data_IF_065553352990
#
_entry.id   IF_065553352990
#
_cell.length_a   1.000
_cell.length_b   1.000
_cell.length_c   1.000
_cell.angle_alpha   90.00
_cell.angle_beta   90.00
_cell.angle_gamma   90.00
#
_symmetry.space_group_name_H-M   'P 1'
#
loop_
_entity.id
_entity.type
_entity.pdbx_description
1 polymer ?
#
# COMPACT_ATOMS: atom_id res chain seq x y z
N UNK A 1 -23.64 1.69 -10.22
CA UNK A 1 -23.72 3.21 -9.18
C UNK A 1 -23.64 4.24 -9.41
N UNK A 2 -24.42 5.21 -9.07
CA UNK A 2 -23.86 7.02 -9.34
C UNK A 2 -22.48 7.21 -8.45
N UNK A 3 -22.31 6.44 -7.49
CA UNK A 3 -20.57 6.60 -6.58
C UNK A 3 -19.67 5.50 -6.98
N UNK A 4 -19.71 5.24 -8.74
CA UNK A 4 -18.55 4.00 -8.78
C UNK A 4 -17.79 5.41 -9.27
N UNK A 5 -16.30 4.93 -9.15
CA UNK A 5 -15.35 5.62 -9.97
C UNK A 5 -15.30 5.86 -11.35
N UNK A 6 -15.37 7.18 -11.96
CA UNK A 6 -15.32 7.17 -13.36
C UNK A 6 -14.27 7.76 -13.98
N UNK A 7 -13.75 7.38 -15.28
CA UNK A 7 -12.77 8.10 -15.87
C UNK A 7 -13.53 8.89 -17.35
N UNK A 8 -12.76 10.16 -17.65
CA UNK A 8 -13.13 11.15 -18.95
C UNK A 8 -12.02 10.52 -19.87
N UNK A 9 -12.43 10.27 -21.11
CA UNK A 9 -11.80 10.00 -22.42
C UNK A 9 -11.23 11.07 -23.00
N UNK A 10 -10.06 11.44 -22.91
CA UNK A 10 -9.60 12.64 -24.20
C UNK A 10 -9.67 12.79 -25.09
N UNK A 11 -9.92 11.72 -25.84
CA UNK A 11 -10.29 11.88 -27.49
C UNK A 11 -12.05 11.45 -27.76
N UNK A 12 -12.91 11.50 -26.92
CA UNK A 12 -14.57 11.71 -27.08
C UNK A 12 -15.10 12.28 -26.00
N UNK A 13 -14.50 12.79 -25.26
CA UNK A 13 -15.23 12.90 -24.18
C UNK A 13 -16.12 12.49 -23.64
N UNK A 14 -15.98 11.13 -23.65
CA UNK A 14 -16.81 10.23 -22.99
C UNK A 14 -16.89 9.58 -22.13
N UNK A 15 -17.71 9.42 -20.87
CA UNK A 15 -17.04 9.11 -19.31
C UNK A 15 -17.46 7.22 -19.28
N UNK A 16 -16.94 7.05 -18.13
CA UNK A 16 -16.84 5.23 -18.55
C UNK A 16 -16.57 5.12 -16.56
N UNK A 17 -17.11 3.67 -16.47
CA UNK A 17 -16.93 3.42 -14.78
C UNK A 17 -15.70 2.47 -15.25
N UNK A 18 -14.90 2.71 -14.05
CA UNK A 18 -13.54 1.91 -14.00
C UNK A 18 -13.68 0.17 -14.18
N UNK A 19 -14.79 0.03 -13.38
CA UNK A 19 -14.87 -1.52 -13.17
C UNK A 19 -15.63 -2.01 -15.11
N UNK A 20 -16.36 -1.43 -15.45
CA UNK A 20 -16.52 -1.26 -17.12
C UNK A 20 -15.31 -1.51 -18.08
N UNK A 21 -13.93 -1.15 -18.01
CA UNK A 21 -12.96 -0.99 -18.69
C UNK A 21 -11.73 -1.61 -18.19
N UNK A 22 -11.89 -2.59 -16.65
CA UNK A 22 -11.32 -2.66 -15.95
C UNK A 22 -10.06 -2.05 -15.46
N UNK A 23 -10.08 -0.97 -15.31
CA UNK A 23 -9.73 0.58 -14.54
C UNK A 23 -9.90 0.88 -12.88
N UNK A 24 -8.52 0.34 -11.89
CA UNK A 24 -9.00 0.70 -10.92
C UNK A 24 -8.58 2.44 -10.75
N UNK A 25 -9.62 2.97 -9.40
CA UNK A 25 -8.93 3.90 -9.36
C UNK A 25 -7.15 4.13 -8.91
N UNK A 26 -6.95 3.36 -8.21
CA UNK A 26 -5.66 3.31 -8.04
C UNK A 26 -4.58 3.76 -9.36
N UNK A 27 -4.50 2.78 -10.63
CA UNK A 27 -3.76 2.84 -11.15
C UNK A 27 -4.63 4.48 -12.70
N UNK A 28 -5.61 4.90 -12.22
CA UNK A 28 -6.45 5.84 -12.67
C UNK A 28 -5.65 7.64 -12.28
N UNK A 29 -5.07 7.27 -11.15
CA UNK A 29 -4.39 8.28 -10.50
C UNK A 29 -3.04 8.22 -11.28
N UNK A 30 -2.81 7.72 -12.34
CA UNK A 30 -1.47 8.00 -12.66
C UNK A 30 -1.51 7.82 -14.36
N UNK A 31 -2.67 8.09 -14.86
CA UNK A 31 -3.06 8.47 -15.94
C UNK A 31 -2.98 10.30 -16.46
N UNK A 32 -2.31 10.66 -16.95
CA UNK A 32 -2.60 11.88 -17.43
C UNK A 32 -3.26 12.63 -18.62
N UNK A 33 -3.65 11.31 -19.64
CA UNK A 33 -4.25 11.18 -20.72
C UNK A 33 -5.52 9.87 -20.44
N UNK A 34 -6.34 9.71 -20.59
CA UNK A 34 -6.64 8.46 -20.91
C UNK A 34 -7.40 8.36 -22.28
N UNK A 35 -7.20 7.29 -22.59
CA UNK A 35 -7.90 6.96 -24.39
C UNK A 35 -8.62 6.06 -23.85
N UNK A 36 -10.43 5.38 -24.52
CA UNK A 36 -10.84 4.45 -24.32
C UNK A 36 -10.80 3.33 -25.58
N UNK A 37 -11.21 2.55 -25.89
CA UNK A 37 -10.83 1.48 -26.33
C UNK A 37 -10.70 1.59 -28.05
N UNK A 38 -11.56 2.33 -28.30
CA UNK A 38 -11.85 2.92 -29.39
C UNK A 38 -10.77 3.89 -30.26
N UNK A 39 -11.11 5.23 -29.08
CA UNK A 39 -10.08 6.21 -29.07
C UNK A 39 -8.09 6.22 -29.64
N UNK A 40 -8.18 4.52 -28.33
CA UNK A 40 -6.79 4.19 -28.71
C UNK A 40 -6.19 3.55 -29.99
N UNK A 41 -7.41 3.41 -30.41
CA UNK A 41 -6.93 2.64 -32.13
C UNK A 41 -6.02 3.73 -33.17
N UNK A 42 -6.91 5.56 -32.95
CA UNK A 42 -6.43 6.49 -33.56
C UNK A 42 -5.15 7.38 -32.91
N UNK A 43 -5.39 7.23 -31.60
CA UNK A 43 -4.66 8.15 -30.79
C UNK A 43 -3.17 7.53 -29.60
N UNK A 44 -3.44 6.33 -29.98
CA UNK A 44 -2.45 5.22 -29.17
C UNK A 44 -2.82 5.18 -27.73
N UNK A 45 -2.27 4.17 -26.74
CA UNK A 45 -2.58 3.52 -25.88
C UNK A 45 -2.49 5.17 -24.61
N UNK A 46 -3.79 5.26 -23.81
CA UNK A 46 -3.16 6.15 -23.00
C UNK A 46 -2.05 6.59 -22.26
N UNK A 47 -2.26 7.58 -21.93
CA UNK A 47 -0.75 8.57 -21.53
C UNK A 47 -0.43 8.37 -20.43
N UNK A 48 0.66 7.71 -19.70
CA UNK A 48 0.62 7.81 -17.46
C UNK A 48 2.13 9.23 -17.38
N UNK A 49 1.29 9.34 -16.27
CA UNK A 49 2.56 10.71 -15.69
C UNK A 49 3.91 10.23 -15.78
N UNK A 50 4.92 10.89 -15.98
CA UNK A 50 6.11 11.01 -15.76
C UNK A 50 6.52 11.25 -14.32
N UNK A 51 7.27 10.50 -14.13
CA UNK A 51 8.48 10.91 -12.82
C UNK A 51 9.75 12.02 -13.22
N UNK A 52 9.04 13.05 -12.64
CA UNK A 52 10.14 14.54 -12.66
C UNK A 52 10.58 14.53 -10.85
N UNK A 53 9.72 13.73 -10.26
CA UNK A 53 10.54 14.17 -8.66
C UNK A 53 10.59 12.68 -8.06
N UNK A 54 11.01 12.99 -6.71
CA UNK A 54 11.21 11.17 -6.13
C UNK A 54 10.46 11.87 -4.81
N UNK A 55 10.50 13.76 -4.19
CA UNK A 55 10.54 13.68 -2.93
C UNK A 55 8.86 14.16 -2.62
N UNK A 56 8.31 14.54 -3.34
CA UNK A 56 6.78 14.60 -3.70
C UNK A 56 5.77 13.55 -4.14
N UNK A 57 3.94 13.64 -3.52
CA UNK A 57 3.52 12.63 -3.59
C UNK A 57 2.71 12.73 -4.97
N UNK A 58 3.32 13.91 -5.75
CA UNK A 58 3.01 14.16 -7.19
C UNK A 58 4.08 14.02 -7.54
N UNK A 59 4.57 12.56 -7.89
CA UNK A 59 5.90 12.36 -8.54
C UNK A 59 5.74 13.34 -10.24
N UNK A 60 5.16 13.70 -10.36
CA UNK A 60 4.69 14.21 -11.82
C UNK A 60 4.65 16.20 -11.45
N UNK A 61 5.13 16.33 -10.78
CA UNK A 61 5.40 17.71 -10.06
C UNK A 61 6.51 18.41 -10.63
N UNK A 62 6.26 19.14 -12.23
CA UNK A 62 7.82 19.88 -12.94
C UNK A 62 7.97 20.86 -12.09
N UNK A 63 7.29 21.48 -10.91
CA UNK A 63 7.98 22.72 -9.95
C UNK A 63 8.23 22.11 -8.32
N UNK A 64 9.08 20.90 -8.27
CA UNK A 64 9.05 20.59 -6.91
C UNK A 64 10.12 20.52 -6.34
N UNK A 65 10.86 21.44 -6.84
CA UNK A 65 12.85 21.73 -6.79
C UNK A 65 12.03 22.52 -5.47
N UNK A 66 11.48 23.53 -5.35
CA UNK A 66 11.90 23.68 -3.85
C UNK A 66 10.88 23.46 -2.84
N UNK A 67 10.43 22.51 -3.02
CA UNK A 67 9.15 21.96 -1.95
C UNK A 67 9.62 20.89 -1.29
N UNK A 68 9.46 20.75 0.07
CA UNK A 68 9.74 20.10 1.08
C UNK A 68 9.36 18.51 1.07
N UNK A 69 10.50 17.79 0.96
CA UNK A 69 10.22 15.92 1.36
C UNK A 69 8.95 15.97 1.90
N UNK A 70 8.48 14.65 1.25
CA UNK A 70 7.20 14.76 1.94
C UNK A 70 7.27 12.63 2.33
N UNK A 71 6.48 12.41 3.85
CA UNK A 71 6.31 11.12 3.81
C UNK A 71 5.66 10.19 3.14
N UNK A 72 6.48 9.06 2.83
CA UNK A 72 6.42 7.69 1.84
C UNK A 72 6.88 8.21 0.83
N UNK A 73 7.60 9.04 0.56
CA UNK A 73 8.06 9.23 -0.85
C UNK A 73 9.68 8.42 -1.06
N UNK A 74 9.99 8.18 -2.04
CA UNK A 74 11.36 7.25 -1.88
C UNK A 74 12.64 7.95 -1.76
N UNK A 75 12.43 9.34 -1.61
CA UNK A 75 13.72 10.47 -0.76
C UNK A 75 13.76 10.56 0.47
N UNK A 76 12.06 10.41 0.79
CA UNK A 76 12.24 10.17 2.33
C UNK A 76 12.29 8.90 2.98
N UNK A 77 11.90 7.68 2.45
CA UNK A 77 12.56 6.28 2.78
C UNK A 77 14.00 6.49 2.93
N UNK A 78 14.75 6.91 1.76
CA UNK A 78 15.71 6.61 1.58
C UNK A 78 17.25 7.88 2.58
N UNK A 79 16.14 8.66 2.81
CA UNK A 79 16.66 9.20 4.18
C UNK A 79 16.37 9.09 5.87
N UNK A 80 15.09 8.28 5.82
CA UNK A 80 14.83 7.29 7.03
C UNK A 80 15.77 6.30 7.14
N UNK A 81 15.80 5.53 6.28
CA UNK A 81 16.71 4.82 6.22
C UNK A 81 18.13 4.89 6.96
N UNK A 82 19.05 5.61 6.47
CA UNK A 82 20.10 6.61 6.42
C UNK A 82 19.99 7.38 8.01
N UNK A 83 18.89 7.59 8.57
CA UNK A 83 18.97 8.02 10.05
C UNK A 83 19.12 7.40 11.19
N UNK A 84 19.84 7.83 11.92
CA UNK A 84 20.36 7.20 13.52
C UNK A 84 19.29 7.27 14.36
N UNK A 85 18.51 6.59 15.40
CA UNK A 85 18.35 6.64 16.09
C UNK A 85 18.73 5.85 17.51
N UNK A 86 18.23 6.48 18.82
CA UNK A 86 19.04 5.90 19.74
C UNK A 86 18.44 4.40 19.87
N UNK A 87 19.01 3.47 20.30
CA UNK A 87 18.07 2.11 20.84
C UNK A 87 17.19 2.39 21.43
N UNK A 88 15.94 0.76 21.08
CA UNK A 88 14.61 0.92 22.02
C UNK A 88 15.15 0.57 23.39
N UNK A 89 16.35 0.27 23.80
CA UNK A 89 16.70 -0.14 25.19
C UNK A 89 15.98 0.98 26.03
N UNK A 90 15.90 2.35 25.99
CA UNK A 90 16.04 2.96 26.60
C UNK A 90 13.94 3.32 27.20
N UNK A 91 13.35 2.54 26.33
CA UNK A 91 11.81 2.91 26.10
C UNK A 91 10.64 1.92 25.84
N UNK A 92 11.81 0.33 25.73
CA UNK A 92 10.88 -0.60 26.16
C UNK A 92 11.28 -1.32 27.13
N UNK A 93 10.18 -1.96 27.48
CA UNK A 93 10.36 -3.12 28.87
C UNK A 93 10.27 -4.52 28.00
N UNK A 94 11.38 -5.28 28.08
CA UNK A 94 11.55 -6.29 27.71
C UNK A 94 10.82 -7.51 28.87
N UNK A 95 10.20 -8.41 28.31
CA UNK A 95 9.67 -9.80 29.35
C UNK A 95 10.18 -10.96 28.52
N UNK A 96 9.64 -11.74 29.32
CA UNK A 96 9.15 -13.24 28.76
C UNK A 96 8.06 -13.43 28.61
N UNK A 97 6.99 -14.43 27.80
CA UNK A 97 5.39 -14.49 27.72
C UNK A 97 5.09 -14.21 29.25
N UNK A 98 5.66 -15.29 29.69
CA UNK A 98 4.89 -15.69 31.22
C UNK A 98 4.95 -14.55 32.12
N UNK A 99 5.94 -13.47 31.83
CA UNK A 99 5.71 -12.74 33.07
C UNK A 99 5.13 -11.33 32.76
N UNK A 100 3.81 -11.41 31.27
CA UNK A 100 3.43 -10.42 31.41
C UNK A 100 2.00 -11.15 31.74
N UNK A 101 1.74 -10.75 32.77
CA UNK A 101 0.84 -11.27 33.72
C UNK A 101 -0.15 -9.87 34.33
N UNK A 102 -1.74 -9.54 34.27
CA UNK A 102 -2.07 -8.73 34.90
C UNK A 102 -1.88 -8.23 36.36
N UNK A 103 -1.22 -9.16 36.96
CA UNK A 103 -0.27 -9.04 38.67
C UNK A 103 1.16 -8.09 37.67
N UNK A 104 1.81 -8.50 36.89
CA UNK A 104 2.47 -7.82 36.69
C UNK A 104 2.37 -6.13 36.37
N UNK A 105 1.67 -6.17 35.34
CA UNK A 105 0.79 -4.78 35.30
C UNK A 105 0.27 -3.94 36.08
N UNK A 106 -0.28 -4.49 37.49
CA UNK A 106 -0.95 -3.95 38.30
C UNK A 106 0.08 -3.27 39.16
N UNK A 107 1.31 -4.01 39.10
CA UNK A 107 2.37 -3.69 40.36
C UNK A 107 3.74 -3.09 39.66
N UNK A 108 3.84 -2.87 38.63
CA UNK A 108 4.76 -2.15 37.51
C UNK A 108 4.24 -0.40 36.58
N UNK A 109 3.02 -1.36 36.09
CA UNK A 109 1.80 -0.15 35.26
C UNK A 109 2.43 -0.75 33.63
N UNK A 110 1.55 0.08 33.19
CA UNK A 110 1.63 -0.11 31.89
C UNK A 110 1.90 1.21 30.67
N UNK A 111 2.96 1.69 30.91
CA UNK A 111 3.60 2.87 30.52
C UNK A 111 4.56 2.95 29.34
N UNK A 112 4.92 1.85 29.15
CA UNK A 112 6.03 1.62 27.55
C UNK A 112 5.72 0.69 27.07
N UNK A 113 6.00 0.47 25.80
CA UNK A 113 6.00 -0.52 25.12
C UNK A 113 6.22 -1.74 25.67
N UNK A 114 5.50 -2.71 25.54
CA UNK A 114 6.88 -3.94 25.86
C UNK A 114 7.24 -5.37 24.93
N UNK A 115 8.32 -5.35 25.05
CA UNK A 115 8.96 -6.29 23.80
C UNK A 115 9.19 -7.43 24.12
N UNK A 116 8.54 -8.80 23.79
CA UNK A 116 8.89 -10.14 24.04
C UNK A 116 9.13 -10.52 22.78
N UNK A 117 10.61 -11.39 22.81
CA UNK A 117 11.17 -11.78 21.77
C UNK A 117 10.80 -13.25 21.13
N UNK A 118 9.98 -13.91 21.84
CA UNK A 118 9.38 -15.40 21.69
C UNK A 118 8.01 -15.20 22.47
N UNK A 119 7.26 -15.95 21.97
CA UNK A 119 5.68 -16.03 21.48
C UNK A 119 5.56 -16.95 22.74
N UNK A 120 6.63 -17.76 23.42
CA UNK A 120 6.52 -18.95 24.99
C UNK A 120 6.11 -18.07 26.04
N UNK A 121 4.81 -18.93 26.45
CA UNK A 121 4.08 -17.94 27.28
C UNK A 121 3.20 -16.95 27.68
N UNK A 122 2.72 -16.51 26.18
CA UNK A 122 2.02 -15.26 26.06
C UNK A 122 0.49 -15.98 25.52
N UNK A 123 0.39 -17.13 25.59
CA UNK A 123 -1.19 -17.83 25.18
C UNK A 123 -1.71 -17.40 23.89
N UNK A 124 -0.56 -17.02 22.98
CA UNK A 124 -0.91 -16.43 21.34
C UNK A 124 -0.71 -18.23 20.61
N UNK A 125 -2.16 -18.26 20.33
CA UNK A 125 -2.49 -19.05 19.13
C UNK A 125 -2.22 -18.03 17.78
N UNK A 126 -1.53 -18.85 17.06
CA UNK A 126 -0.59 -18.32 15.35
C UNK A 126 -0.95 -19.10 14.35
N UNK A 127 -0.88 -18.81 13.13
CA UNK A 127 -0.74 -20.00 11.67
C UNK A 127 0.61 -20.69 12.12
N UNK A 128 1.03 -21.73 11.25
CA UNK A 128 2.30 -22.09 11.41
C UNK A 128 2.93 -20.67 10.63
N UNK A 129 4.33 -20.78 10.82
CA UNK A 129 5.94 -19.71 10.45
C UNK A 129 5.69 -20.00 9.27
N UNK A 130 5.40 -20.93 8.29
CA UNK A 130 5.65 -20.96 6.95
C UNK A 130 4.17 -20.71 5.91
N UNK A 131 3.16 -20.63 7.15
CA UNK A 131 2.12 -20.05 5.88
C UNK A 131 2.13 -19.21 5.11
N UNK A 132 1.94 -19.39 3.76
CA UNK A 132 1.36 -18.64 2.70
C UNK A 132 0.63 -18.08 2.23
N UNK A 133 1.03 -17.30 0.97
CA UNK A 133 -0.62 -16.03 0.87
C UNK A 133 -1.05 -17.09 -0.22
N UNK A 134 -1.53 -18.21 -0.44
CA UNK A 134 -2.36 -18.74 -1.05
C UNK A 134 -3.25 -19.50 -0.02
N UNK A 135 -2.68 -20.04 1.30
CA UNK A 135 -3.39 -20.43 2.25
C UNK A 135 -4.45 -19.08 3.22
N UNK A 136 -3.68 -17.98 2.74
CA UNK A 136 -4.02 -16.78 3.21
C UNK A 136 -5.40 -16.80 2.56
N UNK A 137 -5.52 -16.43 1.46
CA UNK A 137 -6.08 -16.64 0.40
C UNK A 137 -7.54 -17.46 0.04
N UNK A 138 -6.95 -18.79 0.70
CA UNK A 138 -8.33 -19.78 0.45
C UNK A 138 -8.70 -19.70 2.05
N UNK A 139 -8.37 -19.28 3.07
CA UNK A 139 -9.08 -18.89 4.15
C UNK A 139 -9.83 -17.68 4.29
N UNK A 140 -9.31 -16.85 3.67
CA UNK A 140 -10.15 -15.37 4.08
C UNK A 140 -11.19 -14.97 2.63
N UNK A 141 -10.99 -15.85 1.74
CA UNK A 141 -11.70 -15.84 0.25
C UNK A 141 -11.18 -14.81 -0.66
N UNK A 142 -10.92 -15.49 -2.15
CA UNK A 142 -10.33 -14.35 -3.41
C UNK A 142 -10.76 -13.19 -3.20
N UNK A 143 -12.00 -13.00 -3.30
CA UNK A 143 -13.34 -11.89 -3.19
C UNK A 143 -13.16 -10.76 -2.64
N UNK A 144 -12.86 -11.05 -1.15
CA UNK A 144 -12.46 -10.14 -0.24
C UNK A 144 -12.18 -8.94 -0.40
N UNK A 145 -12.40 -7.53 -0.44
CA UNK A 145 -12.06 -6.55 -0.47
C UNK A 145 -11.72 -6.23 0.59
N UNK A 146 -10.26 -5.47 0.52
CA UNK A 146 -9.12 -5.17 1.82
C UNK A 146 -8.83 -3.79 1.73
N UNK A 147 -8.82 -2.94 2.09
CA UNK A 147 -7.88 -1.83 2.19
C UNK A 147 -6.37 -1.53 2.00
N UNK A 148 -5.77 -1.17 1.13
CA UNK A 148 -4.38 -1.18 0.65
C UNK A 148 -3.72 0.18 0.64
N UNK A 149 -3.10 0.74 1.27
CA UNK A 149 -2.13 1.87 1.01
C UNK A 149 -1.43 2.15 0.18
N UNK A 150 -1.10 3.29 -0.31
CA UNK A 150 -0.30 3.42 -1.75
C UNK A 150 0.74 4.36 -0.71
N UNK A 151 1.67 3.77 -0.19
CA UNK A 151 3.15 4.24 0.71
C UNK A 151 3.57 5.53 0.30
N UNK A 152 3.52 5.59 -0.93
CA UNK A 152 4.24 6.76 -1.20
C UNK A 152 3.25 7.45 -1.65
N UNK A 153 1.68 8.10 -2.31
CA UNK A 153 1.08 8.83 -2.14
C UNK A 153 0.31 9.24 -0.89
N UNK A 154 0.52 8.27 0.21
CA UNK A 154 0.05 7.81 1.32
C UNK A 154 -1.66 8.32 1.44
N UNK A 155 -2.36 7.52 0.17
CA UNK A 155 -3.56 7.27 0.03
C UNK A 155 -4.06 5.66 0.34
N UNK A 156 -5.02 5.53 0.70
CA UNK A 156 -5.91 4.24 0.72
C UNK A 156 -6.95 4.05 -0.63
N UNK A 157 -7.05 2.65 -0.85
CA UNK A 157 -7.64 2.00 -2.09
C UNK A 157 -7.82 1.07 -1.15
N UNK A 158 -9.58 0.40 -2.24
CA UNK A 158 -9.98 -1.06 -2.00
C UNK A 158 -9.18 -1.65 -2.79
N UNK A 159 -8.90 -2.96 -2.86
CA UNK A 159 -8.25 -3.88 -4.27
C UNK A 159 -8.78 -5.27 -3.37
N UNK A 160 -9.33 -5.95 -4.69
CA UNK A 160 -9.50 -7.66 -4.11
C UNK A 160 -8.15 -8.32 -3.54
N UNK A 161 -8.56 -9.23 -2.49
CA UNK A 161 -7.32 -10.10 -1.93
C UNK A 161 -6.04 -10.84 -3.02
N UNK A 162 -7.15 -11.59 -3.90
CA UNK A 162 -6.35 -11.97 -5.01
C UNK A 162 -5.35 -11.19 -5.88
N UNK A 163 -6.11 -9.83 -6.40
CA UNK A 163 -5.37 -8.70 -6.75
C UNK A 163 -3.73 -8.29 -6.36
N UNK A 164 -4.28 -8.24 -5.19
CA UNK A 164 -3.14 -7.82 -3.88
C UNK A 164 -1.95 -8.75 -4.15
N UNK A 165 -2.52 -10.03 -3.76
CA UNK A 165 -1.44 -11.41 -3.60
C UNK A 165 -0.61 -11.34 -5.21
N UNK A 166 -1.50 -11.36 -6.51
CA UNK A 166 -0.52 -11.14 -7.57
C UNK A 166 -0.05 -9.62 -7.54
N UNK A 167 0.03 -8.68 -7.09
CA UNK A 167 0.47 -7.75 -7.00
C UNK A 167 1.68 -7.46 -6.13
N UNK A 168 1.97 -8.53 -4.83
CA UNK A 168 2.70 -8.56 -4.60
C UNK A 168 4.24 -9.70 -4.59
N UNK A 169 3.43 -10.73 -5.14
CA UNK A 169 4.67 -12.00 -6.12
C UNK A 169 4.87 -11.26 -6.81
N UNK A 170 4.45 -10.32 -7.94
CA UNK A 170 4.95 -9.49 -8.96
C UNK A 170 6.60 -9.09 -8.22
N UNK A 171 7.48 -9.54 -8.85
CA UNK A 171 9.16 -8.91 -8.47
C UNK A 171 9.00 -7.76 -8.87
N UNK A 172 8.52 -6.89 -9.57
CA UNK A 172 8.57 -5.17 -10.10
C UNK A 172 7.94 -4.43 -9.32
N UNK A 173 6.95 -5.74 -8.90
CA UNK A 173 5.67 -4.78 -7.85
C UNK A 173 4.77 -3.86 -8.47
N UNK A 174 4.96 -3.76 -10.00
CA UNK A 174 3.96 -3.25 -10.85
C UNK A 174 2.98 -4.29 -11.35
N UNK A 175 1.36 -3.41 -10.56
CA UNK A 175 0.38 -4.32 -11.26
C UNK A 175 0.42 -4.07 -12.92
N UNK A 176 0.20 -5.52 -13.43
CA UNK A 176 0.13 -5.97 -14.76
C UNK A 176 -0.24 -4.12 -15.92
N UNK A 177 0.44 -3.69 -16.55
CA UNK A 177 -0.42 -2.57 -17.45
C UNK A 177 -0.67 -3.34 -18.47
N UNK A 178 -2.06 -3.37 -18.64
CA UNK A 178 -2.86 -3.76 -19.09
C UNK A 178 -3.10 -5.58 -19.48
N UNK A 179 -4.05 -6.34 -18.81
CA UNK A 179 -4.16 -7.59 -19.49
C UNK A 179 -4.90 -7.40 -20.60
N UNK A 180 -4.27 -7.00 -21.70
CA UNK A 180 -4.40 -7.07 -23.22
C UNK A 180 -3.73 -8.66 -24.08
#
# INVERSE_FOLDING_TARGET
DDNDFMIECDGCSGWFHGKCIDLSDRIADDIEKYFCHECSKQHGPSIFKQRKNQHRRDYSDANADNKPTQSGTPDFINKLKRRIFPGCESVVTRLKGNHLTPEYLAKYGFTQPILISNRDGLDMTLPNRTITLAEIRDAVGQDRFIDIIDCEKQVTYKMNLDDYIEYYENFERILQKNKD
#
